data_IF_482206457883
#
_entry.id   IF_482206457883
#
_cell.length_a   1.000
_cell.length_b   1.000
_cell.length_c   1.000
_cell.angle_alpha   90.00
_cell.angle_beta   90.00
_cell.angle_gamma   90.00
#
_symmetry.space_group_name_H-M   'P 1'
#
loop_
_entity.id
_entity.type
_entity.pdbx_description
1 polymer ?
#
# COMPACT_ATOMS: atom_id res chain seq x y z
N UNK A 1 20.71 22.99 32.79
CA UNK A 1 21.21 21.93 32.92
C UNK A 1 20.86 21.12 31.65
N UNK A 2 21.61 20.72 31.11
CA UNK A 2 20.91 19.55 29.94
C UNK A 2 20.99 17.94 30.37
N UNK A 3 19.88 17.37 31.12
CA UNK A 3 20.22 15.99 31.01
C UNK A 3 20.81 15.16 30.19
N UNK A 4 22.03 14.30 30.55
CA UNK A 4 22.24 13.67 29.70
C UNK A 4 21.60 11.96 28.86
N UNK A 5 20.81 12.06 27.82
CA UNK A 5 20.36 11.53 27.47
C UNK A 5 20.83 9.64 27.78
N UNK A 6 20.85 8.80 28.52
CA UNK A 6 21.11 7.86 29.43
C UNK A 6 20.05 6.94 28.12
N UNK A 7 20.36 6.10 27.30
CA UNK A 7 19.01 5.02 26.59
C UNK A 7 19.44 3.84 27.58
N UNK A 8 18.15 3.31 27.68
CA UNK A 8 17.73 2.54 28.91
C UNK A 8 18.71 0.94 28.14
N UNK A 9 19.58 0.91 27.52
CA UNK A 9 20.75 -0.01 27.36
C UNK A 9 21.89 -0.16 27.60
N UNK A 10 22.75 0.88 28.05
CA UNK A 10 23.61 1.37 28.97
C UNK A 10 24.81 0.85 27.86
N UNK A 11 24.54 1.23 26.53
CA UNK A 11 26.03 1.11 25.21
C UNK A 11 25.79 2.54 25.03
N UNK A 12 26.84 3.16 25.13
CA UNK A 12 27.69 4.17 24.22
C UNK A 12 26.90 4.57 23.26
N UNK A 13 26.23 5.50 22.66
CA UNK A 13 25.58 5.80 21.06
C UNK A 13 27.14 6.32 20.19
N UNK A 14 27.32 6.02 19.25
CA UNK A 14 28.40 6.54 17.90
C UNK A 14 27.45 7.28 17.47
N UNK A 15 28.46 7.83 16.86
CA UNK A 15 28.08 9.26 15.82
C UNK A 15 28.56 8.89 14.76
N UNK A 16 27.61 9.20 13.16
CA UNK A 16 28.40 8.91 12.00
C UNK A 16 27.23 9.64 11.40
N UNK A 17 27.95 10.52 10.27
CA UNK A 17 27.81 11.60 9.03
C UNK A 17 28.19 11.34 8.04
N UNK A 18 28.01 11.94 7.33
CA UNK A 18 28.68 11.37 5.63
C UNK A 18 27.35 11.58 4.31
N UNK A 19 27.27 11.37 3.26
CA UNK A 19 26.30 11.44 2.09
C UNK A 19 25.32 10.50 2.19
N UNK A 20 24.07 10.56 2.12
CA UNK A 20 23.35 9.70 2.12
C UNK A 20 23.05 9.05 0.43
N UNK A 21 22.82 7.65 0.90
CA UNK A 21 23.05 6.61 -0.66
C UNK A 21 22.03 5.47 -0.30
N UNK A 22 21.14 4.70 -1.18
CA UNK A 22 20.35 3.41 -1.28
C UNK A 22 19.18 3.87 -0.14
N UNK A 23 18.56 5.05 -0.25
CA UNK A 23 17.63 5.19 0.45
C UNK A 23 16.46 3.83 0.29
N UNK A 24 15.58 3.71 1.02
CA UNK A 24 14.62 2.73 1.23
C UNK A 24 13.57 2.79 2.46
N UNK A 25 12.28 1.97 2.34
CA UNK A 25 11.80 2.13 3.44
C UNK A 25 10.71 0.87 3.46
N UNK A 26 10.16 0.36 4.61
CA UNK A 26 9.63 -0.49 4.38
C UNK A 26 8.63 -0.75 5.93
N UNK A 27 7.34 -1.13 6.06
CA UNK A 27 6.78 -1.34 6.93
C UNK A 27 7.42 -2.41 8.19
N UNK A 28 7.62 -2.24 9.38
CA UNK A 28 8.18 -3.24 10.05
C UNK A 28 7.22 -3.75 10.68
N UNK A 29 7.34 -5.01 11.46
CA UNK A 29 6.73 -6.13 11.95
C UNK A 29 5.61 -5.77 13.40
N UNK A 30 6.30 -4.16 13.65
CA UNK A 30 5.34 -3.73 14.51
C UNK A 30 4.51 -2.80 14.17
N UNK A 31 4.37 -2.15 12.75
CA UNK A 31 3.74 -1.54 11.92
C UNK A 31 4.23 -0.02 11.64
N UNK A 32 5.25 0.40 12.62
CA UNK A 32 6.17 1.33 12.07
C UNK A 32 6.91 1.48 11.28
N UNK A 33 6.96 2.40 10.30
CA UNK A 33 8.24 2.26 8.76
C UNK A 33 9.40 2.61 9.66
N UNK A 34 10.07 1.69 8.71
CA UNK A 34 11.47 1.53 8.66
C UNK A 34 12.46 2.28 7.75
N UNK A 35 12.79 3.19 7.62
CA UNK A 35 13.71 3.94 6.27
C UNK A 35 15.40 3.41 6.41
N UNK A 36 15.71 3.23 5.84
CA UNK A 36 16.99 2.54 5.57
C UNK A 36 18.17 3.27 4.50
N UNK A 37 19.04 3.63 5.33
CA UNK A 37 20.16 4.59 3.88
C UNK A 37 21.83 3.50 4.14
N UNK A 38 22.12 4.25 3.56
CA UNK A 38 23.84 3.84 3.16
C UNK A 38 24.75 5.12 3.97
N UNK A 39 25.49 5.11 4.14
CA UNK A 39 26.97 5.88 4.00
C UNK A 39 28.04 4.94 4.23
N UNK A 40 28.79 5.30 3.10
CA UNK A 40 30.13 4.47 2.57
C UNK A 40 29.75 2.76 2.22
N UNK A 41 29.62 2.04 3.25
CA UNK A 41 29.80 0.39 3.44
C UNK A 41 28.60 0.44 4.35
N UNK A 42 28.35 1.47 5.36
CA UNK A 42 27.55 0.88 6.38
C UNK A 42 25.76 0.93 6.02
N UNK A 43 25.18 0.58 6.19
CA UNK A 43 23.59 0.81 6.39
C UNK A 43 23.07 1.23 8.00
N UNK A 44 22.54 2.36 7.67
CA UNK A 44 21.93 2.27 8.88
C UNK A 44 19.73 2.53 9.03
N UNK A 45 19.71 2.51 9.90
CA UNK A 45 18.11 2.28 10.17
C UNK A 45 17.28 3.03 10.60
N UNK A 46 16.61 4.24 10.75
CA UNK A 46 15.66 5.07 11.34
C UNK A 46 14.24 4.38 11.40
N UNK A 47 13.57 4.59 12.70
CA UNK A 47 12.35 4.14 12.95
C UNK A 47 11.38 5.50 12.95
N UNK A 48 10.35 5.15 12.37
CA UNK A 48 9.23 6.31 12.47
C UNK A 48 8.27 6.01 12.29
N UNK A 49 7.14 6.46 12.97
CA UNK A 49 5.75 6.68 12.36
C UNK A 49 5.63 7.28 10.99
N UNK A 50 6.24 7.88 10.35
CA UNK A 50 5.98 8.80 8.98
C UNK A 50 6.35 7.62 7.87
N UNK A 51 5.62 7.80 6.88
CA UNK A 51 5.54 7.19 5.74
C UNK A 51 7.07 7.81 4.69
N UNK A 52 7.21 8.93 4.63
CA UNK A 52 7.95 9.85 4.18
C UNK A 52 9.48 9.62 5.02
N UNK A 53 10.72 8.85 4.43
CA UNK A 53 11.86 8.94 5.07
C UNK A 53 12.61 10.49 5.31
N UNK A 54 12.58 10.59 6.07
CA UNK A 54 13.42 11.82 6.56
C UNK A 54 14.71 12.47 5.73
N UNK A 55 14.91 11.53 4.69
CA UNK A 55 16.22 11.68 4.14
C UNK A 55 16.24 11.39 2.86
N UNK A 56 16.64 12.08 1.86
CA UNK A 56 17.03 11.60 0.95
C UNK A 56 18.43 11.16 -0.06
N UNK A 57 18.33 10.49 -1.10
CA UNK A 57 19.49 9.74 -1.60
C UNK A 57 20.21 11.92 -1.88
N UNK A 58 21.49 11.42 -1.72
CA UNK A 58 22.26 12.81 -1.90
C UNK A 58 22.75 13.60 -0.67
N UNK A 59 21.94 13.72 0.36
CA UNK A 59 22.09 14.55 1.50
C UNK A 59 22.94 14.09 2.56
N UNK A 60 23.59 15.64 2.93
CA UNK A 60 24.52 15.07 3.32
C UNK A 60 23.95 15.13 5.11
N UNK A 61 24.02 14.24 6.02
CA UNK A 61 23.78 13.83 7.07
C UNK A 61 24.61 13.88 8.25
N UNK A 62 24.27 14.00 9.65
CA UNK A 62 24.97 13.79 10.64
C UNK A 62 24.12 13.15 12.01
N UNK A 63 24.05 11.94 12.84
CA UNK A 63 23.36 11.09 13.37
C UNK A 63 24.15 10.60 14.62
N UNK A 64 23.98 10.41 15.69
CA UNK A 64 23.87 9.45 16.48
C UNK A 64 23.51 7.89 16.49
N UNK A 65 23.68 6.72 16.51
CA UNK A 65 23.48 5.63 16.75
C UNK A 65 23.68 4.84 17.60
N UNK A 66 23.10 3.35 17.49
CA UNK A 66 23.48 2.39 18.15
C UNK A 66 23.60 0.69 17.08
N UNK A 67 24.14 0.21 18.10
CA UNK A 67 23.95 -1.34 17.02
C UNK A 67 23.50 -2.39 18.12
N UNK A 68 22.35 -2.78 17.36
CA UNK A 68 20.88 -3.37 17.86
C UNK A 68 21.29 -4.57 17.50
N UNK A 69 20.19 -5.69 17.70
CA UNK A 69 20.36 -7.24 17.26
C UNK A 69 18.68 -7.62 16.54
N UNK A 70 18.23 -7.76 15.43
CA UNK A 70 17.25 -8.73 15.86
C UNK A 70 16.63 -9.63 16.46
N UNK A 71 15.83 -9.24 16.83
CA UNK A 71 14.59 -10.18 17.85
C UNK A 71 14.49 -11.46 17.05
N UNK A 72 14.89 -11.91 15.46
CA UNK A 72 14.48 -12.97 14.70
C UNK A 72 15.79 -14.36 15.06
N UNK A 73 15.29 -15.54 14.13
CA UNK A 73 16.37 -16.45 14.48
C UNK A 73 18.12 -16.01 14.30
N UNK A 74 17.84 -14.95 12.70
CA UNK A 74 19.50 -15.22 12.45
C UNK A 74 20.23 -14.32 13.56
N UNK A 75 19.78 -13.36 14.44
CA UNK A 75 20.22 -12.23 15.57
C UNK A 75 21.11 -11.47 15.05
N UNK A 76 20.66 -11.17 13.48
CA UNK A 76 21.85 -10.08 12.92
C UNK A 76 21.79 -8.72 13.81
N UNK A 77 22.74 -8.24 13.52
CA UNK A 77 22.96 -6.92 14.07
C UNK A 77 22.94 -5.68 13.28
N UNK A 78 22.14 -4.73 13.27
CA UNK A 78 21.62 -3.51 12.53
C UNK A 78 22.47 -2.17 13.30
N UNK A 79 22.75 -1.31 12.62
CA UNK A 79 22.87 0.43 13.25
C UNK A 79 21.43 1.06 12.99
N UNK A 80 21.19 1.35 13.94
CA UNK A 80 19.65 1.98 14.84
C UNK A 80 19.85 3.56 14.72
N UNK A 81 19.59 4.55 13.98
CA UNK A 81 19.24 5.76 14.35
C UNK A 81 18.84 6.11 15.53
N UNK A 82 19.44 7.26 16.37
CA UNK A 82 18.40 7.68 17.06
C UNK A 82 17.97 8.94 16.64
N UNK A 83 16.68 9.05 16.63
CA UNK A 83 15.76 9.85 15.19
C UNK A 83 16.37 11.37 15.69
N UNK A 84 15.76 11.66 17.04
CA UNK A 84 16.12 13.14 17.26
C UNK A 84 17.43 13.68 17.21
N UNK A 85 18.49 12.65 17.14
CA UNK A 85 19.83 13.14 16.53
C UNK A 85 20.43 13.36 15.09
N UNK A 86 18.89 13.22 13.40
CA UNK A 86 19.34 13.04 12.92
C UNK A 86 19.19 14.59 12.31
N UNK A 87 20.31 14.83 11.63
CA UNK A 87 20.26 15.96 10.93
C UNK A 87 21.08 16.01 9.48
N UNK A 88 20.03 16.90 8.89
CA UNK A 88 20.37 17.32 6.94
C UNK A 88 21.42 18.26 7.32
N UNK A 89 23.32 18.49 7.15
CA UNK A 89 23.90 19.66 7.12
C UNK A 89 24.26 19.94 6.23
N UNK A 90 23.87 19.26 4.65
CA UNK A 90 23.42 20.42 3.58
C UNK A 90 22.81 19.31 2.57
N UNK A 91 21.02 19.79 1.64
CA UNK A 91 20.88 18.66 1.48
C UNK A 91 20.77 18.48 -0.17
N UNK A 92 20.65 17.57 -0.44
CA UNK A 92 21.11 17.09 -1.87
C UNK A 92 20.63 18.53 -3.39
N UNK A 93 19.48 19.40 -2.77
CA UNK A 93 19.28 20.22 -3.86
C UNK A 93 20.15 21.46 -3.71
N UNK A 94 21.24 21.53 -2.88
CA UNK A 94 22.42 22.24 -2.88
C UNK A 94 23.16 21.68 -4.09
N UNK A 95 23.62 22.59 -4.88
CA UNK A 95 24.08 22.42 -6.25
C UNK A 95 25.31 23.09 -6.46
N UNK A 96 26.06 22.57 -5.59
CA UNK A 96 27.11 23.22 -5.11
C UNK A 96 28.03 21.87 -4.29
N UNK A 97 29.60 22.06 -4.81
CA UNK A 97 30.53 21.26 -4.13
C UNK A 97 31.18 21.15 -2.50
N UNK A 98 30.55 21.16 -1.43
CA UNK A 98 31.00 21.18 -0.25
C UNK A 98 32.02 20.64 -0.16
N UNK A 99 33.56 21.35 0.44
CA UNK A 99 34.82 21.94 0.20
C UNK A 99 35.73 20.78 1.61
N UNK A 100 34.73 21.12 2.35
CA UNK A 100 34.72 20.95 4.33
C UNK A 100 33.56 21.11 4.83
N UNK A 101 34.16 20.98 6.21
CA UNK A 101 33.23 21.39 7.56
C UNK A 101 33.96 22.64 8.50
N UNK A 102 33.36 23.34 9.21
CA UNK A 102 33.83 24.14 10.56
C UNK A 102 33.15 23.07 11.28
N UNK A 103 33.98 23.12 12.74
CA UNK A 103 32.73 21.55 13.22
C UNK A 103 33.18 22.34 14.48
N UNK A 104 32.48 22.62 15.60
CA UNK A 104 32.27 22.79 17.30
C UNK A 104 32.55 20.95 17.78
N UNK A 105 33.50 21.06 18.65
CA UNK A 105 33.23 19.70 19.56
C UNK A 105 33.32 20.02 21.26
N UNK A 106 32.77 19.38 21.90
CA UNK A 106 32.62 19.17 23.29
C UNK A 106 33.90 18.24 23.99
N UNK A 107 34.10 18.17 25.06
CA UNK A 107 34.60 16.89 25.45
C UNK A 107 34.22 17.27 26.82
N UNK A 108 33.96 15.94 27.61
CA UNK A 108 32.81 15.83 29.28
C UNK A 108 34.31 16.15 29.85
N UNK A 109 35.67 15.74 29.71
CA UNK A 109 36.98 15.94 30.40
C UNK A 109 37.10 17.76 30.81
N UNK A 110 36.69 18.27 30.01
CA UNK A 110 36.81 19.53 29.56
C UNK A 110 35.49 20.79 29.51
N UNK A 111 35.04 20.42 30.65
CA UNK A 111 33.63 21.60 30.63
C UNK A 111 33.43 23.03 30.53
N UNK A 112 32.77 23.27 29.85
CA UNK A 112 32.27 24.52 28.97
C UNK A 112 33.71 25.03 28.39
N UNK A 113 34.12 24.45 27.74
CA UNK A 113 35.43 24.37 26.88
C UNK A 113 35.10 24.07 25.68
N UNK A 114 35.03 24.66 24.50
CA UNK A 114 34.72 23.98 23.18
C UNK A 114 36.16 24.04 22.03
N UNK A 115 36.02 23.46 21.40
CA UNK A 115 37.03 23.38 19.96
C UNK A 115 36.50 23.74 18.85
N UNK A 116 36.82 24.40 18.01
CA UNK A 116 36.25 25.27 17.22
C UNK A 116 37.59 24.68 16.04
N UNK A 117 37.44 23.48 14.51
CA UNK A 117 37.91 23.66 14.27
C UNK A 117 37.51 23.43 12.78
N UNK A 118 38.39 22.83 11.90
CA UNK A 118 37.97 22.34 9.97
C UNK A 118 38.67 21.13 9.84
N UNK A 119 37.87 20.56 8.86
CA UNK A 119 38.31 19.07 8.12
C UNK A 119 37.81 19.48 6.76
N UNK A 120 38.47 18.80 5.73
CA UNK A 120 38.19 18.55 4.55
C UNK A 120 37.03 17.24 4.34
N UNK A 121 37.12 16.19 5.40
CA UNK A 121 36.48 14.88 5.33
C UNK A 121 34.91 15.65 6.61
N UNK A 122 34.95 14.23 7.48
CA UNK A 122 33.66 14.55 7.78
C UNK A 122 34.13 15.04 9.91
N UNK A 123 33.40 15.84 10.50
CA UNK A 123 33.57 16.03 11.81
C UNK A 123 33.49 15.16 12.65
N UNK A 124 32.45 14.23 12.08
CA UNK A 124 32.57 12.83 13.20
C UNK A 124 33.85 11.85 12.78
N UNK A 125 34.79 11.60 11.74
CA UNK A 125 35.71 11.06 11.24
C UNK A 125 37.05 12.48 12.26
N UNK A 126 36.98 13.32 12.63
CA UNK A 126 37.86 14.28 12.96
C UNK A 126 37.98 14.03 14.41
N UNK A 127 36.65 13.86 14.86
CA UNK A 127 36.40 13.97 16.45
C UNK A 127 36.71 12.31 16.71
N UNK A 128 37.03 11.39 16.28
CA UNK A 128 37.24 10.08 16.60
C UNK A 128 38.85 10.31 17.03
N UNK A 129 39.44 10.52 15.92
CA UNK A 129 41.07 10.62 15.50
C UNK A 129 41.60 11.59 16.66
N UNK A 130 41.24 12.41 16.83
CA UNK A 130 41.48 13.37 18.27
C UNK A 130 41.04 12.65 19.20
N UNK A 131 40.19 11.98 19.31
CA UNK A 131 39.82 11.13 20.81
C UNK A 131 40.99 10.18 20.95
N UNK A 132 41.07 9.57 19.83
CA UNK A 132 42.42 8.52 20.18
C UNK A 132 44.23 9.08 20.33
N UNK A 133 43.95 10.55 20.50
CA UNK A 133 45.91 10.87 20.29
C UNK A 133 45.93 10.56 21.80
N UNK A 134 46.81 9.86 22.40
CA UNK A 134 47.52 9.82 24.22
C UNK A 134 47.40 11.66 24.65
N UNK A 135 46.59 10.71 26.23
CA UNK A 135 46.69 12.26 27.33
C UNK A 135 45.02 12.89 26.82
N UNK A 136 44.31 12.77 26.12
CA UNK A 136 42.75 12.83 25.98
C UNK A 136 42.17 11.81 27.05
N UNK A 137 42.03 12.07 27.90
CA UNK A 137 40.73 11.36 29.27
C UNK A 137 39.45 10.99 28.67
N UNK A 138 38.99 11.43 27.43
CA UNK A 138 37.19 11.18 27.31
C UNK A 138 37.27 11.38 25.94
N UNK A 139 36.48 10.86 25.51
CA UNK A 139 36.43 11.28 23.70
C UNK A 139 35.58 12.89 23.70
N UNK A 140 35.95 13.36 22.18
CA UNK A 140 34.88 14.97 21.75
C UNK A 140 34.31 13.95 21.48
N UNK A 141 33.30 14.58 21.25
CA UNK A 141 31.73 14.74 20.89
C UNK A 141 31.65 15.98 19.48
N UNK A 142 31.34 15.55 18.42
CA UNK A 142 30.65 16.70 17.71
C UNK A 142 29.02 17.22 17.82
N UNK A 143 29.34 18.11 18.41
CA UNK A 143 28.13 19.05 18.71
C UNK A 143 27.28 19.47 17.74
N UNK A 144 27.99 20.44 16.62
CA UNK A 144 27.25 21.41 15.58
C UNK A 144 28.48 20.94 14.72
N UNK A 145 28.41 21.45 13.52
CA UNK A 145 29.16 21.24 12.06
C UNK A 145 28.01 22.11 11.10
N UNK A 146 29.61 23.09 10.20
CA UNK A 146 28.59 23.65 9.23
C UNK A 146 29.50 23.31 8.08
N UNK A 147 28.79 22.69 6.67
CA UNK A 147 29.06 22.44 5.42
C UNK A 147 29.55 24.00 5.10
N UNK A 148 30.94 23.97 4.12
CA UNK A 148 31.31 25.06 3.71
C UNK A 148 31.11 24.70 2.37
N UNK A 149 31.06 25.60 1.37
CA UNK A 149 31.42 25.65 -0.05
C UNK A 149 32.13 26.98 0.00
N UNK A 150 33.50 26.70 -0.32
CA UNK A 150 34.65 27.29 -0.03
C UNK A 150 35.92 26.78 0.65
N UNK A 151 36.58 27.67 0.88
CA UNK A 151 37.78 27.17 2.28
C UNK A 151 36.83 27.05 3.61
N UNK A 152 36.94 25.85 4.22
CA UNK A 152 36.69 26.06 5.77
C UNK A 152 37.78 26.56 6.15
N UNK A 153 38.95 26.43 6.03
CA UNK A 153 40.24 26.69 7.25
C UNK A 153 39.88 28.40 7.10
N UNK A 154 39.31 29.04 6.08
CA UNK A 154 38.90 30.30 5.95
C UNK A 154 38.15 30.77 6.98
N UNK A 155 37.06 29.86 6.96
CA UNK A 155 35.85 30.75 7.86
C UNK A 155 36.02 30.22 9.11
N UNK A 156 37.38 29.00 9.58
CA UNK A 156 37.37 28.93 10.99
C UNK A 156 38.29 30.00 11.68
N UNK A 157 39.30 30.42 10.64
CA UNK A 157 40.05 31.18 11.14
C UNK A 157 39.42 32.63 11.60
N UNK A 158 38.49 33.25 10.75
CA UNK A 158 37.50 33.84 11.04
C UNK A 158 37.02 34.04 12.17
N UNK A 159 36.22 32.71 12.51
CA UNK A 159 35.10 32.65 13.31
C UNK A 159 36.03 32.33 14.80
N UNK A 160 37.46 31.60 14.74
CA UNK A 160 38.45 32.24 15.77
C UNK A 160 38.99 33.97 16.71
N UNK A 161 38.82 34.44 15.46
CA UNK A 161 39.55 36.05 14.98
C UNK A 161 37.75 36.73 15.80
N UNK A 162 37.04 36.64 15.48
CA UNK A 162 35.57 36.97 16.15
C UNK A 162 35.41 36.56 17.21
N UNK A 163 35.96 35.29 17.91
CA UNK A 163 35.69 34.77 19.24
C UNK A 163 36.86 34.94 20.22
N UNK A 164 37.94 36.01 19.78
CA UNK A 164 39.70 36.09 19.91
C UNK A 164 39.58 36.53 21.49
N UNK A 165 38.80 36.79 22.09
CA UNK A 165 38.37 37.66 23.78
C UNK A 165 38.02 35.97 24.29
N UNK A 166 37.46 34.95 24.13
CA UNK A 166 36.76 34.20 24.89
C UNK A 166 37.84 32.92 24.89
N UNK A 167 38.83 33.20 23.49
CA UNK A 167 40.25 32.03 23.46
C UNK A 167 41.07 31.14 24.34
N UNK A 168 41.34 30.35 24.93
CA UNK A 168 41.72 29.76 26.29
C UNK A 168 42.93 28.75 25.50
N UNK A 169 43.35 28.89 24.29
CA UNK A 169 43.85 27.81 23.30
C UNK A 169 44.53 28.42 21.99
N UNK A 170 45.05 27.63 21.18
CA UNK A 170 44.72 27.41 19.97
C UNK A 170 43.98 27.51 19.34
N UNK A 171 43.06 26.37 19.76
CA UNK A 171 41.60 25.94 19.13
C UNK A 171 40.50 25.47 20.17
N UNK A 172 40.51 26.55 21.49
CA UNK A 172 39.90 26.14 22.27
C UNK A 172 39.44 27.32 23.02
N UNK A 173 37.76 27.89 23.16
CA UNK A 173 37.32 28.32 23.71
C UNK A 173 36.32 28.52 24.58
N UNK A 174 36.42 29.67 25.68
CA UNK A 174 35.25 29.80 26.85
C UNK A 174 34.24 30.03 26.38
N UNK A 175 33.33 29.55 25.29
CA UNK A 175 32.24 30.18 25.36
C UNK A 175 30.80 29.13 24.68
N UNK A 176 29.26 29.53 24.89
CA UNK A 176 28.46 29.13 24.79
C UNK A 176 28.49 28.15 23.61
N UNK A 177 27.85 27.32 23.25
CA UNK A 177 27.19 26.51 22.15
C UNK A 177 26.81 27.39 20.79
N UNK A 178 26.15 28.35 21.56
CA UNK A 178 25.56 29.16 20.31
C UNK A 178 25.60 30.46 19.95
N UNK A 179 26.95 30.83 20.78
CA UNK A 179 27.48 31.88 20.57
C UNK A 179 28.35 31.48 19.22
N UNK A 180 29.33 30.00 19.77
CA UNK A 180 30.18 29.50 18.67
C UNK A 180 29.68 29.13 17.58
N UNK A 181 28.09 28.96 17.39
CA UNK A 181 27.77 28.29 16.22
C UNK A 181 27.57 30.03 15.46
N UNK A 182 27.23 30.65 15.75
CA UNK A 182 26.59 32.24 15.34
C UNK A 182 28.08 32.55 14.75
N UNK A 183 29.07 32.92 15.42
CA UNK A 183 30.62 32.97 14.94
C UNK A 183 31.05 32.50 13.64
N UNK A 184 31.30 31.20 13.54
CA UNK A 184 30.85 30.38 12.28
C UNK A 184 30.05 30.75 11.49
N UNK A 185 28.58 30.63 11.44
CA UNK A 185 27.47 31.01 10.26
C UNK A 185 28.00 32.45 10.14
N UNK A 186 27.88 33.39 11.21
CA UNK A 186 28.62 34.45 10.38
C UNK A 186 30.34 35.11 9.52
N UNK A 187 30.69 33.82 10.55
CA UNK A 187 31.80 33.96 9.39
C UNK A 187 32.30 33.41 8.13
N UNK A 188 31.02 32.49 7.16
CA UNK A 188 30.88 31.70 6.47
C UNK A 188 30.13 32.89 5.45
N UNK A 189 29.31 33.66 6.22
CA UNK A 189 27.85 34.23 5.30
C UNK A 189 28.91 35.52 5.17
N UNK A 190 29.42 35.71 5.72
CA UNK A 190 30.56 37.24 5.50
C UNK A 190 31.52 36.84 4.35
N UNK A 191 32.44 35.93 4.30
CA UNK A 191 33.28 35.09 3.12
C UNK A 191 32.96 34.81 2.32
N UNK A 192 31.87 34.36 2.20
CA UNK A 192 30.66 33.54 1.01
C UNK A 192 29.48 33.99 1.27
N UNK A 193 28.93 34.91 0.89
CA UNK A 193 27.26 35.34 1.03
C UNK A 193 26.67 34.59 -0.15
N UNK A 194 27.00 34.64 -1.61
CA UNK A 194 26.54 33.98 -2.66
C UNK A 194 26.15 32.49 -2.26
N UNK A 195 27.32 32.07 -1.23
CA UNK A 195 27.54 30.84 -1.56
C UNK A 195 26.38 30.46 -0.24
N UNK A 196 26.57 31.22 0.92
CA UNK A 196 25.61 30.87 2.14
C UNK A 196 23.52 31.09 1.59
N UNK A 197 23.60 32.01 0.75
CA UNK A 197 22.27 32.61 0.10
C UNK A 197 21.85 31.38 -0.59
N UNK A 198 22.90 30.49 -1.55
CA UNK A 198 22.38 29.43 -2.26
C UNK A 198 22.04 27.79 -1.16
N UNK A 199 23.23 28.14 -0.37
CA UNK A 199 22.62 26.67 0.88
C UNK A 199 21.38 27.47 1.71
N UNK A 200 20.91 28.31 1.82
CA UNK A 200 19.56 29.04 2.59
C UNK A 200 18.36 28.46 1.43
N UNK A 201 18.69 28.44 -0.25
CA UNK A 201 17.65 28.45 -1.21
C UNK A 201 17.88 27.27 -1.20
N UNK A 202 18.74 25.95 -1.06
CA UNK A 202 18.76 24.84 -0.75
C UNK A 202 17.51 24.22 0.17
N UNK A 203 17.83 25.04 1.15
CA UNK A 203 16.88 23.81 2.29
C UNK A 203 15.37 24.48 1.89
N UNK A 204 15.25 26.02 1.87
CA UNK A 204 14.19 26.33 1.43
C UNK A 204 13.27 25.67 -0.13
N UNK A 205 14.32 25.33 -0.81
CA UNK A 205 13.42 23.99 -1.98
C UNK A 205 13.30 22.76 -1.60
N UNK A 206 14.13 22.07 -1.09
CA UNK A 206 13.85 21.26 -0.23
C UNK A 206 12.48 21.18 0.67
N UNK A 207 12.67 22.08 1.95
CA UNK A 207 11.49 21.94 2.90
C UNK A 207 9.93 22.28 1.53
N UNK A 208 9.91 22.70 0.60
CA UNK A 208 8.77 22.64 -0.30
C UNK A 208 8.84 21.66 -0.95
N UNK A 209 9.50 21.10 -1.41
CA UNK A 209 9.55 19.68 -2.02
C UNK A 209 8.98 18.70 -1.20
N UNK A 210 9.66 18.39 0.35
CA UNK A 210 8.67 17.99 1.03
C UNK A 210 7.24 18.17 1.78
N UNK A 211 7.15 19.43 1.53
CA UNK A 211 5.33 19.53 1.75
C UNK A 211 4.82 19.16 0.66
N UNK A 212 5.44 19.02 -1.10
CA UNK A 212 4.86 18.55 -1.92
C UNK A 212 4.05 17.07 -2.07
N UNK A 213 5.62 16.42 -1.59
CA UNK A 213 5.43 15.00 -1.35
C UNK A 213 4.68 15.15 -0.69
N UNK A 214 4.02 15.15 0.68
CA UNK A 214 3.20 14.57 1.43
C UNK A 214 1.69 15.24 1.37
N UNK A 215 1.66 16.26 0.30
CA UNK A 215 0.26 16.56 -0.15
C UNK A 215 -0.20 15.66 -1.08
N UNK A 216 0.92 15.07 -1.77
CA UNK A 216 0.58 13.77 -2.75
C UNK A 216 0.13 12.92 -2.04
N UNK A 217 1.25 12.26 -1.03
CA UNK A 217 1.08 11.33 -0.66
C UNK A 217 -0.66 10.85 0.29
N UNK A 218 -1.26 12.24 0.75
CA UNK A 218 -2.23 12.47 1.95
C UNK A 218 -3.26 12.27 0.33
N UNK A 219 -3.10 12.73 -0.72
CA UNK A 219 -4.33 12.57 -1.89
C UNK A 219 -4.31 11.46 -2.18
N UNK A 220 -3.32 10.42 -2.72
CA UNK A 220 -3.31 9.06 -3.05
C UNK A 220 -4.28 8.18 -1.77
N UNK A 221 -3.51 8.50 -0.62
CA UNK A 221 -4.56 8.09 0.95
C UNK A 221 -5.87 8.13 0.65
N UNK A 222 -6.55 9.60 0.58
CA UNK A 222 -7.60 9.91 0.36
C UNK A 222 -8.84 9.45 -0.98
N UNK A 223 -7.60 8.89 -2.09
CA UNK A 223 -8.45 8.38 -3.20
C UNK A 223 -8.72 6.83 -2.64
N UNK A 224 -7.32 6.39 -2.14
CA UNK A 224 -7.57 4.80 -2.13
C UNK A 224 -8.89 4.75 -0.71
N UNK A 225 -8.90 5.49 0.02
CA UNK A 225 -10.15 5.32 1.06
C UNK A 225 -11.60 5.58 0.49
N UNK A 226 -11.59 6.65 -0.42
CA UNK A 226 -12.38 6.38 -1.37
C UNK A 226 -13.12 5.62 -2.28
N UNK A 227 -12.21 4.52 -2.99
CA UNK A 227 -12.75 4.09 -3.45
C UNK A 227 -12.37 2.59 -2.67
N UNK A 228 -11.94 2.10 -1.64
CA UNK A 228 -12.48 1.19 -0.78
C UNK A 228 -13.69 1.43 -0.25
N UNK A 229 -14.37 2.45 0.17
CA UNK A 229 -15.71 3.03 0.82
C UNK A 229 -17.08 2.75 -0.05
N UNK A 230 -16.44 3.07 -1.31
CA UNK A 230 -17.14 2.57 -2.60
C UNK A 230 -17.55 1.31 -2.79
N UNK A 231 -16.03 0.56 -2.98
CA UNK A 231 -16.23 -0.94 -2.97
C UNK A 231 -17.28 -1.59 -1.63
N UNK A 232 -16.95 -1.14 -0.77
CA UNK A 232 -17.61 -1.05 0.63
C UNK A 232 -19.22 -1.61 0.44
N UNK A 233 -19.48 -0.32 -0.26
CA UNK A 233 -21.16 -0.06 -0.07
C UNK A 233 -21.21 -0.84 -0.98
N UNK A 234 -20.48 -0.98 -2.17
CA UNK A 234 -21.06 -1.98 -3.61
C UNK A 234 -21.42 -3.28 -2.63
N UNK A 235 -20.18 -3.80 -2.04
CA UNK A 235 -20.21 -5.36 -1.60
C UNK A 235 -21.60 -5.47 -0.48
N UNK A 236 -21.66 -4.52 0.19
CA UNK A 236 -22.94 -4.06 1.41
C UNK A 236 -24.08 -4.24 0.54
N UNK A 237 -24.01 -3.98 -0.76
CA UNK A 237 -25.60 -3.69 -1.56
C UNK A 237 -25.66 -5.14 -2.56
N UNK A 238 -24.80 -5.54 -2.65
CA UNK A 238 -24.81 -6.99 -3.02
C UNK A 238 -25.52 -7.95 -2.62
N UNK A 239 -24.89 -7.68 -1.26
CA UNK A 239 -25.44 -8.70 0.12
C UNK A 239 -26.77 -8.50 0.25
N UNK A 240 -27.45 -7.15 0.58
CA UNK A 240 -28.79 -7.17 0.55
C UNK A 240 -29.52 -7.97 0.16
N UNK A 241 -31.01 -8.39 0.39
CA UNK A 241 -31.82 -8.53 -0.32
C UNK A 241 -32.09 -8.60 -1.63
N UNK A 242 -32.37 -7.50 -2.07
CA UNK A 242 -32.65 -6.66 -3.12
C UNK A 242 -31.11 -6.96 -3.73
N UNK A 243 -30.28 -6.33 -4.03
CA UNK A 243 -28.97 -6.28 -4.03
C UNK A 243 -28.74 -8.16 -4.56
N UNK A 244 -29.15 -9.11 -4.07
CA UNK A 244 -29.28 -10.51 -4.20
C UNK A 244 -29.92 -10.54 -5.57
N UNK A 245 -31.41 -10.16 -5.44
CA UNK A 245 -32.39 -10.85 -6.17
C UNK A 245 -31.89 -9.34 -7.25
N UNK A 246 -31.41 -8.59 -7.87
CA UNK A 246 -31.15 -7.72 -9.20
C UNK A 246 -29.71 -8.69 -9.66
N UNK A 247 -28.82 -9.16 -9.10
CA UNK A 247 -27.84 -9.82 -9.47
C UNK A 247 -27.60 -11.59 -9.98
N UNK A 248 -28.50 -12.15 -9.03
CA UNK A 248 -28.51 -13.84 -9.19
C UNK A 248 -30.07 -13.83 -8.96
N UNK A 249 -30.91 -13.56 -9.44
CA UNK A 249 -32.52 -13.41 -9.48
C UNK A 249 -32.76 -13.82 -10.85
N UNK A 250 -34.21 -15.00 -10.50
CA UNK A 250 -34.43 -15.40 -11.97
C UNK A 250 -35.85 -14.68 -12.18
N UNK A 251 -36.24 -14.70 -13.49
CA UNK A 251 -37.76 -14.81 -13.53
C UNK A 251 -37.83 -15.71 -14.66
N UNK A 252 -39.20 -16.26 -14.47
CA UNK A 252 -40.06 -17.26 -15.11
C UNK A 252 -41.03 -17.20 -15.75
N UNK A 253 -41.17 -17.42 -16.78
CA UNK A 253 -42.58 -17.97 -17.45
C UNK A 253 -43.00 -19.20 -17.94
N UNK A 254 -43.89 -19.84 -17.43
CA UNK A 254 -44.53 -21.01 -17.23
C UNK A 254 -45.18 -21.13 -18.69
N UNK A 255 -44.98 -22.14 -19.63
CA UNK A 255 -45.67 -22.05 -20.59
C UNK A 255 -46.26 -23.36 -21.01
N UNK A 256 -45.84 -24.26 -20.48
CA UNK A 256 -46.46 -25.82 -20.14
C UNK A 256 -46.37 -26.10 -18.69
N UNK A 257 -47.38 -26.90 -17.59
CA UNK A 257 -47.26 -26.93 -17.00
C UNK A 257 -47.25 -28.88 -16.70
N UNK A 258 -46.26 -29.59 -15.71
CA UNK A 258 -46.95 -30.79 -15.85
C UNK A 258 -47.99 -31.31 -15.45
N UNK A 259 -48.67 -32.65 -16.13
CA UNK A 259 -50.18 -32.80 -16.29
C UNK A 259 -50.18 -33.62 -14.27
N UNK A 260 -49.02 -34.53 -13.83
CA UNK A 260 -48.86 -34.33 -12.29
C UNK A 260 -47.74 -34.65 -11.87
N UNK A 261 -47.57 -34.02 -10.55
CA UNK A 261 -45.76 -34.00 -10.05
C UNK A 261 -45.22 -35.21 -10.36
N UNK A 262 -43.95 -35.10 -10.87
CA UNK A 262 -43.17 -36.41 -11.05
C UNK A 262 -42.32 -36.73 -10.41
N UNK A 263 -42.20 -38.34 -10.18
CA UNK A 263 -40.99 -38.83 -8.94
C UNK A 263 -39.79 -38.05 -10.04
N UNK A 264 -39.23 -37.56 -8.66
CA UNK A 264 -37.90 -36.80 -9.19
C UNK A 264 -36.64 -38.33 -8.86
N UNK A 265 -37.05 -38.83 -8.15
CA UNK A 265 -35.78 -39.69 -8.23
C UNK A 265 -35.61 -41.00 -9.01
N UNK A 266 -34.19 -41.12 -9.11
CA UNK A 266 -33.85 -42.30 -10.06
C UNK A 266 -34.27 -43.62 -9.72
N UNK A 267 -34.91 -44.77 -10.62
CA UNK A 267 -35.25 -45.68 -10.28
C UNK A 267 -33.89 -46.59 -9.83
N UNK A 268 -33.78 -47.54 -8.45
CA UNK A 268 -32.98 -48.40 -7.80
C UNK A 268 -33.78 -49.65 -7.83
N UNK A 269 -32.74 -50.45 -7.60
CA UNK A 269 -33.44 -52.22 -7.99
C UNK A 269 -33.78 -52.20 -6.63
N UNK A 270 -33.64 -51.62 -5.38
CA UNK A 270 -35.09 -51.91 -4.16
C UNK A 270 -36.45 -51.23 -4.57
N UNK A 271 -36.36 -50.36 -4.96
CA UNK A 271 -37.34 -49.31 -5.50
C UNK A 271 -38.26 -50.55 -6.65
N UNK A 272 -37.48 -50.93 -7.50
CA UNK A 272 -38.05 -51.74 -8.20
C UNK A 272 -38.65 -52.89 -7.94
N UNK A 273 -37.99 -53.58 -6.99
CA UNK A 273 -38.47 -54.87 -6.43
C UNK A 273 -39.56 -54.66 -5.69
N UNK A 274 -39.83 -53.41 -5.01
CA UNK A 274 -41.29 -53.31 -3.81
C UNK A 274 -42.08 -52.52 -5.01
N UNK A 275 -42.19 -52.56 -6.10
CA UNK A 275 -43.30 -52.32 -7.40
C UNK A 275 -43.21 -50.69 -7.62
N UNK A 276 -42.18 -50.05 -7.23
CA UNK A 276 -42.53 -48.62 -7.56
C UNK A 276 -42.66 -48.14 -9.37
N UNK A 277 -43.53 -47.51 -9.38
CA UNK A 277 -43.49 -47.06 -10.97
C UNK A 277 -43.20 -45.67 -11.30
N UNK A 278 -42.30 -45.57 -12.34
CA UNK A 278 -41.32 -44.34 -12.29
C UNK A 278 -42.10 -43.81 -13.89
N UNK A 279 -42.88 -42.70 -13.84
CA UNK A 279 -43.51 -42.34 -15.10
C UNK A 279 -42.08 -41.71 -15.58
N UNK A 280 -42.63 -41.83 -17.03
CA UNK A 280 -41.47 -40.44 -17.87
C UNK A 280 -41.61 -39.24 -17.71
N UNK A 281 -40.94 -38.00 -17.65
CA UNK A 281 -41.29 -37.04 -17.70
C UNK A 281 -39.95 -35.83 -18.29
N UNK A 282 -39.81 -34.66 -18.58
CA UNK A 282 -39.37 -34.01 -19.11
C UNK A 282 -39.50 -32.58 -18.56
N UNK A 283 -38.91 -31.75 -18.22
CA UNK A 283 -38.45 -30.21 -17.70
C UNK A 283 -37.54 -29.89 -18.98
N UNK A 284 -38.34 -28.86 -19.41
CA UNK A 284 -37.13 -28.59 -20.45
C UNK A 284 -37.44 -26.75 -19.77
N UNK A 285 -36.19 -26.07 -19.80
CA UNK A 285 -35.86 -24.90 -19.64
C UNK A 285 -35.06 -23.79 -20.50
N UNK A 286 -35.65 -23.10 -21.01
CA UNK A 286 -34.94 -21.81 -22.03
C UNK A 286 -34.46 -20.50 -21.32
N UNK A 287 -33.25 -20.79 -21.01
CA UNK A 287 -32.55 -19.85 -20.34
C UNK A 287 -31.63 -18.55 -20.94
N UNK A 288 -31.98 -17.15 -21.03
CA UNK A 288 -31.09 -16.34 -21.01
C UNK A 288 -30.04 -16.25 -20.75
N UNK A 289 -29.20 -16.00 -21.88
CA UNK A 289 -27.71 -16.38 -21.48
C UNK A 289 -26.70 -15.41 -22.02
N UNK A 290 -26.05 -14.97 -21.73
CA UNK A 290 -24.75 -13.81 -22.14
C UNK A 290 -23.52 -14.54 -23.16
N UNK A 291 -22.73 -13.81 -23.96
CA UNK A 291 -21.86 -14.40 -24.73
C UNK A 291 -21.14 -12.93 -25.09
N UNK A 292 -19.76 -12.53 -24.29
CA UNK A 292 -19.54 -11.01 -24.49
C UNK A 292 -20.84 -9.61 -24.48
N UNK A 293 -21.17 -9.34 -25.91
CA UNK A 293 -22.05 -8.43 -25.49
C UNK A 293 -23.63 -8.93 -26.21
N UNK A 294 -23.90 -10.04 -26.78
CA UNK A 294 -24.77 -10.61 -26.92
C UNK A 294 -25.79 -11.66 -26.13
N UNK A 295 -27.00 -11.67 -26.28
CA UNK A 295 -27.81 -12.36 -25.64
C UNK A 295 -28.18 -13.49 -26.51
N UNK A 296 -28.02 -15.32 -26.24
CA UNK A 296 -28.68 -16.42 -26.26
C UNK A 296 -29.51 -16.84 -25.67
N UNK A 297 -29.76 -18.25 -26.15
CA UNK A 297 -31.18 -18.60 -25.24
C UNK A 297 -30.51 -20.25 -25.43
N UNK A 298 -30.15 -20.75 -24.00
CA UNK A 298 -29.97 -22.16 -23.59
C UNK A 298 -31.05 -23.06 -23.62
N UNK A 299 -31.62 -23.57 -24.33
CA UNK A 299 -32.67 -25.12 -24.09
C UNK A 299 -31.60 -25.93 -23.25
N UNK A 300 -32.71 -26.27 -22.34
CA UNK A 300 -32.14 -27.57 -21.30
C UNK A 300 -33.09 -27.98 -20.96
N UNK A 301 -32.85 -29.92 -21.01
CA UNK A 301 -33.42 -30.65 -20.70
C UNK A 301 -33.24 -31.58 -19.83
N UNK A 302 -33.83 -32.05 -18.87
CA UNK A 302 -33.69 -33.02 -17.93
C UNK A 302 -34.74 -33.34 -17.71
N UNK A 303 -34.53 -35.29 -17.27
CA UNK A 303 -35.70 -35.68 -17.13
C UNK A 303 -35.57 -37.34 -17.41
N UNK A 304 -36.63 -38.16 -17.22
CA UNK A 304 -36.54 -39.73 -17.43
C UNK A 304 -37.82 -39.93 -18.71
N UNK A 305 -36.54 -41.22 -19.53
CA UNK A 305 -37.70 -41.60 -20.57
C UNK A 305 -36.87 -43.28 -20.63
N UNK A 306 -37.84 -44.31 -20.36
CA UNK A 306 -37.78 -45.68 -20.09
C UNK A 306 -36.91 -45.70 -18.86
N UNK A 307 -36.95 -44.82 -17.82
CA UNK A 307 -36.52 -45.53 -16.70
C UNK A 307 -34.84 -45.03 -16.53
N UNK A 308 -34.14 -44.08 -17.79
CA UNK A 308 -32.82 -43.75 -18.12
C UNK A 308 -33.22 -42.15 -17.31
N UNK A 309 -31.94 -41.67 -16.71
CA UNK A 309 -31.80 -39.84 -16.85
C UNK A 309 -31.77 -39.78 -18.53
N UNK A 310 -32.29 -38.70 -18.59
CA UNK A 310 -32.51 -37.73 -20.20
C UNK A 310 -32.04 -36.28 -19.98
N UNK A 311 -30.54 -36.02 -20.18
CA UNK A 311 -30.44 -34.55 -20.64
C UNK A 311 -29.39 -34.05 -22.03
N UNK A 312 -30.13 -32.96 -22.61
CA UNK A 312 -30.02 -32.55 -24.08
C UNK A 312 -29.83 -30.64 -23.58
N UNK A 313 -28.85 -30.49 -24.08
CA UNK A 313 -28.53 -28.95 -24.24
C UNK A 313 -28.36 -28.38 -25.94
N UNK A 314 -29.10 -27.17 -26.32
CA UNK A 314 -28.88 -26.80 -27.25
C UNK A 314 -29.25 -25.17 -27.22
N UNK A 315 -28.63 -24.55 -28.10
CA UNK A 315 -28.69 -23.00 -28.10
C UNK A 315 -29.24 -22.82 -29.30
N UNK A 316 -29.83 -21.21 -29.28
CA UNK A 316 -30.62 -20.76 -29.81
C UNK A 316 -30.53 -19.47 -30.30
N UNK A 317 -30.44 -18.27 -31.04
CA UNK A 317 -30.30 -16.99 -31.46
C UNK A 317 -31.41 -16.28 -30.85
N UNK A 318 -32.65 -16.65 -31.85
CA UNK A 318 -33.85 -16.25 -31.44
C UNK A 318 -35.10 -17.16 -30.40
N UNK A 319 -35.76 -16.24 -29.37
CA UNK A 319 -36.07 -16.92 -28.30
C UNK A 319 -37.86 -17.54 -28.79
N UNK A 320 -38.04 -17.34 -29.78
CA UNK A 320 -39.33 -18.10 -30.96
C UNK A 320 -38.97 -19.34 -30.98
N UNK A 321 -37.40 -19.68 -31.70
CA UNK A 321 -37.33 -20.63 -32.34
C UNK A 321 -37.01 -21.66 -31.14
N UNK A 322 -36.15 -21.17 -30.02
CA UNK A 322 -36.18 -22.28 -28.53
C UNK A 322 -37.68 -22.93 -28.38
N UNK A 323 -38.80 -21.53 -28.44
CA UNK A 323 -40.01 -21.77 -27.67
C UNK A 323 -40.52 -22.85 -28.50
N UNK A 324 -40.66 -22.85 -29.96
CA UNK A 324 -40.44 -23.53 -31.01
C UNK A 324 -40.17 -25.04 -31.11
N UNK A 325 -38.52 -25.22 -30.98
CA UNK A 325 -38.45 -26.02 -30.26
C UNK A 325 -38.92 -27.06 -29.35
N UNK A 326 -38.95 -26.51 -28.51
CA UNK A 326 -39.09 -26.88 -26.94
C UNK A 326 -40.99 -27.70 -27.12
N UNK A 327 -41.23 -27.05 -27.85
CA UNK A 327 -42.84 -27.74 -27.65
C UNK A 327 -43.09 -28.76 -28.77
N UNK A 328 -41.95 -29.01 -29.69
CA UNK A 328 -42.04 -30.28 -29.91
C UNK A 328 -40.91 -31.07 -29.74
N UNK A 329 -40.57 -31.13 -28.77
CA UNK A 329 -39.26 -31.89 -28.40
C UNK A 329 -40.30 -33.20 -27.59
N UNK A 330 -41.15 -32.84 -26.41
CA UNK A 330 -41.92 -34.43 -25.84
C UNK A 330 -42.29 -34.99 -26.86
N UNK A 331 -43.41 -34.25 -28.00
CA UNK A 331 -43.95 -35.36 -29.03
C UNK A 331 -42.88 -35.97 -29.56
N UNK A 332 -42.28 -35.92 -30.04
CA UNK A 332 -40.88 -36.63 -31.11
C UNK A 332 -40.25 -37.85 -30.10
N UNK A 333 -40.53 -37.63 -28.55
CA UNK A 333 -40.32 -39.00 -28.01
C UNK A 333 -41.36 -39.49 -27.08
N UNK A 334 -42.93 -39.29 -27.16
CA UNK A 334 -43.73 -39.56 -26.92
C UNK A 334 -43.84 -40.08 -25.31
N UNK A 335 -43.63 -38.26 -24.63
CA UNK A 335 -43.23 -38.05 -23.51
C UNK A 335 -44.59 -36.80 -22.82
N UNK A 336 -45.60 -37.79 -22.11
CA UNK A 336 -47.14 -36.71 -22.31
C UNK A 336 -46.93 -35.92 -20.89
N UNK A 337 -45.90 -36.21 -20.54
CA UNK A 337 -45.87 -35.50 -18.72
C UNK A 337 -44.45 -34.59 -18.81
N UNK A 338 -44.61 -33.58 -19.09
CA UNK A 338 -43.40 -32.19 -18.97
C UNK A 338 -43.78 -30.99 -18.77
N UNK A 339 -42.74 -30.25 -18.54
CA UNK A 339 -42.94 -28.40 -18.71
C UNK A 339 -41.73 -28.18 -19.16
N UNK A 340 -42.62 -26.60 -19.82
CA UNK A 340 -41.72 -25.54 -20.43
C UNK A 340 -41.63 -24.94 -19.95
N UNK A 341 -40.81 -23.98 -18.99
CA UNK A 341 -40.32 -22.67 -18.71
C UNK A 341 -39.19 -22.11 -19.63
N UNK A 342 -39.57 -20.74 -19.77
CA UNK A 342 -38.12 -19.55 -20.09
C UNK A 342 -38.15 -18.85 -19.23
N UNK A 343 -36.96 -18.64 -18.29
CA UNK A 343 -36.01 -18.52 -17.75
C UNK A 343 -35.21 -17.30 -17.80
N UNK A 344 -35.48 -15.88 -17.49
CA UNK A 344 -34.45 -14.44 -17.56
C UNK A 344 -33.75 -14.34 -16.37
N UNK A 345 -32.83 -14.39 -15.86
CA UNK A 345 -31.83 -13.80 -15.06
C UNK A 345 -32.02 -12.38 -14.58
N UNK A 346 -32.38 -11.41 -13.67
CA UNK A 346 -32.84 -10.14 -13.40
C UNK A 346 -31.45 -9.33 -13.73
N UNK A 347 -29.95 -9.52 -13.44
CA UNK A 347 -29.05 -9.02 -14.79
C UNK A 347 -29.15 -8.63 -15.48
N UNK A 348 -30.19 -9.81 -16.63
CA UNK A 348 -30.10 -8.96 -17.82
C UNK A 348 -31.54 -8.53 -18.08
N UNK A 349 -32.08 -7.60 -16.83
CA UNK A 349 -33.55 -7.21 -17.05
C UNK A 349 -33.72 -5.48 -16.70
N UNK A 350 -33.91 -4.58 -17.12
CA UNK A 350 -33.50 -3.43 -16.60
C UNK A 350 -34.38 -2.46 -15.89
N UNK A 351 -35.80 -3.23 -16.02
CA UNK A 351 -36.61 -2.60 -14.93
C UNK A 351 -37.56 -4.15 -14.19
N UNK A 352 -36.39 -5.13 -13.35
CA UNK A 352 -36.61 -6.14 -13.05
C UNK A 352 -37.96 -6.41 -12.11
N UNK A 353 -38.81 -7.43 -12.14
CA UNK A 353 -40.21 -7.13 -10.88
C UNK A 353 -39.56 -7.24 -9.33
N UNK A 354 -40.20 -6.04 -8.64
CA UNK A 354 -39.97 -6.50 -7.28
C UNK A 354 -40.11 -7.44 -6.42
N UNK A 355 -39.17 -8.27 -5.62
CA UNK A 355 -39.26 -9.16 -4.78
C UNK A 355 -39.97 -9.33 -3.85
N UNK A 356 -41.25 -9.82 -4.11
CA UNK A 356 -42.09 -10.21 -2.91
C UNK A 356 -41.81 -10.56 -1.61
N UNK A 357 -42.01 -10.07 -0.49
CA UNK A 357 -41.53 -10.15 0.70
C UNK A 357 -41.25 -11.56 0.80
N UNK A 358 -41.99 -12.73 0.67
CA UNK A 358 -41.94 -13.76 1.19
C UNK A 358 -40.90 -14.85 0.28
N UNK A 359 -40.58 -14.25 -1.19
CA UNK A 359 -39.79 -14.91 -1.97
C UNK A 359 -38.04 -14.61 -1.10
N UNK A 360 -37.20 -15.80 -1.73
CA UNK A 360 -36.33 -15.87 -1.65
C UNK A 360 -35.57 -15.39 -2.91
N UNK A 361 -34.14 -14.44 -2.94
CA UNK A 361 -33.65 -14.01 -3.91
C UNK A 361 -32.93 -15.20 -4.71
N UNK A 362 -32.75 -16.28 -4.47
CA UNK A 362 -32.25 -17.58 -4.86
C UNK A 362 -33.04 -18.13 -6.05
N UNK A 363 -34.55 -18.20 -5.34
CA UNK A 363 -36.11 -18.65 -5.88
C UNK A 363 -36.36 -17.55 -7.23
N UNK A 364 -36.74 -18.49 -8.42
CA UNK A 364 -36.73 -17.94 -9.65
C UNK A 364 -38.60 -17.70 -9.21
N UNK A 365 -39.00 -15.92 -9.33
CA UNK A 365 -40.50 -15.39 -9.40
C UNK A 365 -40.81 -16.08 -10.29
N UNK A 366 -41.95 -16.49 -10.57
CA UNK A 366 -43.03 -16.61 -11.66
C UNK A 366 -43.28 -15.53 -12.29
N UNK A 367 -43.32 -15.21 -13.52
CA UNK A 367 -43.81 -13.67 -14.00
C UNK A 367 -45.17 -14.30 -14.79
N UNK A 368 -46.60 -12.90 -15.16
CA UNK A 368 -47.18 -13.74 -16.17
C UNK A 368 -46.65 -14.00 -17.32
N UNK A 369 -46.09 -12.68 -18.01
CA UNK A 369 -45.59 -12.31 -19.11
C UNK A 369 -44.17 -12.01 -19.14
N UNK A 370 -43.06 -11.81 -20.55
CA UNK A 370 -42.15 -10.72 -20.61
C UNK A 370 -42.47 -9.50 -21.07
N UNK A 371 -43.13 -9.34 -21.09
CA UNK A 371 -43.90 -8.51 -22.40
C UNK A 371 -43.48 -6.82 -21.70
N UNK A 372 -43.68 -6.99 -20.46
CA UNK A 372 -43.66 -5.54 -19.99
C UNK A 372 -41.80 -5.41 -19.62
N UNK A 373 -40.94 -6.22 -19.91
CA UNK A 373 -39.86 -6.31 -19.20
C UNK A 373 -38.97 -6.03 -20.19
N UNK A 374 -37.85 -4.99 -20.21
CA UNK A 374 -36.68 -4.43 -21.22
C UNK A 374 -35.50 -5.81 -20.71
N UNK A 375 -35.53 -6.50 -21.77
CA UNK A 375 -34.16 -7.60 -21.76
C UNK A 375 -32.93 -6.84 -22.15
N UNK A 376 -32.04 -6.80 -21.48
CA UNK A 376 -30.73 -6.49 -22.26
C UNK A 376 -29.43 -7.30 -21.54
N UNK A 377 -28.37 -6.90 -22.55
CA UNK A 377 -27.26 -7.59 -21.98
C UNK A 377 -26.73 -7.21 -20.65
N UNK A 378 -26.32 -8.39 -19.83
CA UNK A 378 -25.90 -7.27 -18.79
C UNK A 378 -24.77 -6.22 -19.05
N UNK A 379 -24.74 -4.90 -18.88
CA UNK A 379 -23.35 -4.14 -19.10
C UNK A 379 -22.44 -5.18 -17.82
N UNK A 380 -20.95 -5.50 -18.95
CA UNK A 380 -20.16 -6.05 -18.44
C UNK A 380 -19.53 -5.25 -17.20
N UNK A 381 -20.35 -6.05 -16.41
CA UNK A 381 -19.74 -6.06 -14.35
C UNK A 381 -18.14 -6.11 -14.67
N UNK A 382 -17.50 -5.34 -14.90
CA UNK A 382 -16.03 -5.42 -14.37
C UNK A 382 -16.32 -6.23 -12.88
N UNK A 383 -17.01 -7.56 -12.60
CA UNK A 383 -16.77 -8.00 -11.50
C UNK A 383 -15.54 -8.99 -11.67
N UNK A 384 -14.61 -8.68 -10.97
CA UNK A 384 -12.70 -9.78 -11.03
C UNK A 384 -13.51 -10.61 -11.27
N UNK A 385 -13.17 -11.34 -12.24
CA UNK A 385 -12.47 -12.85 -12.74
C UNK A 385 -11.31 -12.78 -12.31
N UNK A 386 -10.94 -12.53 -11.04
CA UNK A 386 -9.42 -13.09 -10.69
C UNK A 386 -9.82 -14.93 -10.63
N UNK A 387 -9.81 -15.66 -11.89
CA UNK A 387 -9.87 -16.95 -11.48
C UNK A 387 -8.19 -17.20 -11.60
N UNK A 388 -7.08 -17.28 -11.06
CA UNK A 388 -5.96 -18.28 -11.32
C UNK A 388 -6.35 -18.87 -12.50
N UNK A 389 -5.36 -18.27 -13.74
CA UNK A 389 -4.54 -19.37 -14.28
C UNK A 389 -3.09 -19.49 -13.92
N UNK A 390 -3.37 -20.84 -12.82
CA UNK A 390 -2.17 -21.55 -12.83
C UNK A 390 -1.80 -22.29 -14.31
N UNK A 391 -0.64 -21.90 -15.01
CA UNK A 391 0.38 -22.47 -15.38
C UNK A 391 1.32 -21.17 -16.27
#
# INVERSE_FOLDING_TARGET
MAKGYRSASGKAAKQASGVVTNCSSRVAMNGSQAHSFTIGRNTFTIFSNDNLSPVINGDRVRFDYQVRRLRSGSRSEYLAIIPESLIVEAPTELDAVVSGQVYILSNTSMPGLLKIGFTTGTASDRAAALSGVTGVPTGFKVEWALPVIGSPLAVEQRAHAILAKCRQGKEFFRVSLEDAKSACIQSFAELYPDRASAMDDAFAKRASEELARREELARIQAQRDKEREEQQAREAFSQTREGKWLNEGNCYVELHAFSYEPNWNLPSFFSKLFGAKYHDYLKLTITATQHETDLFWSFDVEGRINEKPHYERKRFEVLDEAISFAKNYPENRRVDNFSIKVLIPTIFIDNPPELPPSHRPSEALKVASFDDLVVRPARYMQIGRHKRLVR
#
